data_IF_871313075634
#
_entry.id   IF_871313075634
#
_cell.length_a   1.000
_cell.length_b   1.000
_cell.length_c   1.000
_cell.angle_alpha   90.00
_cell.angle_beta   90.00
_cell.angle_gamma   90.00
#
_symmetry.space_group_name_H-M   'P 1'
#
loop_
_entity.id
_entity.type
_entity.pdbx_description
1 polymer ?
#
# COMPACT_ATOMS: atom_id res chain seq x y z
N UNK A 1 -11.54 5.65 15.75
CA UNK A 1 -11.23 4.08 15.68
C UNK A 1 -12.58 4.09 14.44
N UNK A 2 -12.19 3.58 13.63
CA UNK A 2 -12.89 3.33 12.64
C UNK A 2 -13.90 2.14 12.73
N UNK A 3 -13.86 1.25 13.51
CA UNK A 3 -14.83 0.19 13.82
C UNK A 3 -16.36 1.35 15.12
N UNK A 4 -15.49 2.67 16.04
CA UNK A 4 -16.87 3.33 16.44
C UNK A 4 -17.57 4.14 15.70
N UNK A 5 -17.00 4.23 14.54
CA UNK A 5 -17.90 5.76 13.74
C UNK A 5 -18.55 5.02 12.88
N UNK A 6 -18.24 3.23 12.67
CA UNK A 6 -19.56 2.37 11.59
C UNK A 6 -20.43 2.35 12.52
N UNK A 7 -20.49 2.19 14.02
CA UNK A 7 -21.31 1.72 15.14
C UNK A 7 -21.85 2.85 15.93
N UNK A 8 -21.83 3.91 15.37
CA UNK A 8 -22.52 5.12 15.93
C UNK A 8 -23.87 5.10 15.87
N UNK A 9 -24.68 5.85 17.32
CA UNK A 9 -26.28 5.39 17.56
C UNK A 9 -26.53 5.99 16.13
N UNK A 10 -26.29 7.49 15.95
CA UNK A 10 -27.09 8.14 14.96
C UNK A 10 -26.26 8.08 13.35
N UNK A 11 -27.35 8.12 12.63
CA UNK A 11 -26.83 7.68 11.09
C UNK A 11 -25.88 8.79 10.80
N UNK A 12 -25.88 9.98 10.96
CA UNK A 12 -25.62 10.97 10.62
C UNK A 12 -24.16 10.88 10.99
N UNK A 13 -23.77 10.72 12.20
CA UNK A 13 -22.50 10.31 12.75
C UNK A 13 -21.21 9.57 11.98
N UNK A 14 -22.02 8.58 11.64
CA UNK A 14 -21.10 7.40 10.35
C UNK A 14 -20.37 7.80 9.39
N UNK A 15 -20.34 7.05 8.80
CA UNK A 15 -19.52 7.43 7.28
C UNK A 15 -20.75 7.06 6.60
N UNK A 16 -20.68 8.25 5.96
CA UNK A 16 -21.61 8.19 4.89
C UNK A 16 -21.27 7.81 3.07
N UNK A 17 -20.05 6.93 3.35
CA UNK A 17 -20.04 6.31 1.60
C UNK A 17 -19.02 5.54 2.72
N UNK A 18 -18.62 5.03 1.58
CA UNK A 18 -17.54 3.81 1.25
C UNK A 18 -16.07 4.44 1.56
N UNK A 19 -15.53 5.31 0.54
CA UNK A 19 -14.45 5.80 0.44
C UNK A 19 -13.81 6.81 1.46
N UNK A 20 -14.78 7.50 2.49
CA UNK A 20 -14.31 8.07 3.59
C UNK A 20 -13.97 6.91 5.04
N UNK A 21 -14.54 5.76 4.82
CA UNK A 21 -14.27 4.32 5.40
C UNK A 21 -12.37 4.10 4.89
N UNK A 22 -12.62 3.80 3.77
CA UNK A 22 -11.51 3.76 3.25
C UNK A 22 -10.16 4.61 3.14
N UNK A 23 -9.82 6.13 3.66
CA UNK A 23 -9.35 6.79 3.48
C UNK A 23 -8.38 6.60 4.86
N UNK A 24 -9.68 6.28 6.56
CA UNK A 24 -9.12 6.17 7.29
C UNK A 24 -8.71 4.62 7.31
N UNK A 25 -9.27 3.47 6.85
CA UNK A 25 -8.45 2.68 7.16
C UNK A 25 -6.70 2.65 5.83
N UNK A 26 -6.78 3.76 5.19
CA UNK A 26 -5.37 3.86 4.59
C UNK A 26 -4.44 4.48 5.23
N UNK A 27 -4.82 5.39 6.54
CA UNK A 27 -4.57 6.20 7.36
C UNK A 27 -3.77 5.05 8.47
N UNK A 28 -4.81 4.05 8.76
CA UNK A 28 -4.64 2.85 9.85
C UNK A 28 -3.69 2.25 9.17
N UNK A 29 -3.34 1.75 7.92
CA UNK A 29 -2.89 0.86 7.56
C UNK A 29 -1.33 1.49 7.39
N UNK A 30 -0.82 2.90 6.98
CA UNK A 30 -0.17 3.57 7.02
C UNK A 30 0.71 3.86 8.29
N UNK A 31 0.39 3.65 9.16
CA UNK A 31 0.38 4.01 11.03
C UNK A 31 1.19 2.40 10.99
N UNK A 32 0.60 1.07 10.95
CA UNK A 32 0.40 -0.22 11.34
C UNK A 32 1.98 -0.15 10.77
N UNK A 33 2.29 -0.27 9.20
CA UNK A 33 3.45 -0.02 8.57
C UNK A 33 4.67 0.55 9.69
N UNK A 34 4.32 1.88 10.00
CA UNK A 34 5.43 3.13 10.21
C UNK A 34 5.96 2.16 11.63
N UNK A 35 4.83 1.28 12.36
CA UNK A 35 5.52 0.51 13.61
C UNK A 35 5.93 -0.62 13.27
N UNK A 36 5.40 -1.54 12.31
CA UNK A 36 5.90 -2.56 12.23
C UNK A 36 7.28 -2.71 11.45
N UNK A 37 7.87 -1.24 10.48
CA UNK A 37 8.69 -1.23 10.43
C UNK A 37 9.71 -0.58 11.21
N UNK A 38 9.46 0.49 12.48
CA UNK A 38 10.24 0.54 13.42
C UNK A 38 10.65 -0.32 14.49
N UNK A 39 9.59 -1.50 14.46
CA UNK A 39 9.87 -2.99 15.02
C UNK A 39 10.89 -3.96 14.70
N UNK A 40 10.56 -3.77 13.26
CA UNK A 40 11.93 -5.01 12.55
C UNK A 40 12.97 -4.45 12.46
N UNK A 41 13.29 -3.19 12.66
CA UNK A 41 14.75 -2.81 12.78
C UNK A 41 15.68 -2.94 13.99
N UNK A 42 14.28 -3.00 15.15
CA UNK A 42 14.79 -3.48 16.44
C UNK A 42 14.94 -4.95 16.88
N UNK A 43 14.02 -5.94 16.38
CA UNK A 43 13.46 -7.22 16.58
C UNK A 43 13.74 -8.41 15.01
N UNK A 44 14.10 -7.47 14.16
CA UNK A 44 14.46 -8.32 12.73
C UNK A 44 13.16 -8.87 12.23
N UNK A 45 11.61 -8.52 12.41
CA UNK A 45 10.89 -9.24 11.73
C UNK A 45 10.15 -8.26 10.31
N UNK A 46 10.77 -8.58 9.33
CA UNK A 46 11.21 -7.69 8.15
C UNK A 46 9.44 -7.65 7.45
N UNK A 47 9.02 -9.41 7.88
CA UNK A 47 7.85 -9.91 7.43
C UNK A 47 6.56 -9.01 7.61
N UNK A 48 6.67 -9.23 9.00
CA UNK A 48 5.36 -8.02 8.93
C UNK A 48 4.57 -7.17 8.14
N UNK A 49 6.64 -6.37 8.27
CA UNK A 49 6.74 -4.93 7.80
C UNK A 49 6.89 -5.15 6.26
N UNK A 50 7.20 -6.02 5.45
CA UNK A 50 6.37 -6.15 4.23
C UNK A 50 5.21 -6.56 3.81
N UNK A 51 4.25 -7.08 4.60
CA UNK A 51 2.83 -6.97 4.87
C UNK A 51 2.53 -6.24 4.87
N UNK A 52 2.22 -5.13 5.73
CA UNK A 52 2.00 -3.64 5.72
C UNK A 52 2.15 -2.68 4.96
N UNK A 53 3.48 -2.78 4.38
CA UNK A 53 4.31 -1.73 3.45
C UNK A 53 2.98 -2.51 2.12
N UNK A 54 2.97 -3.87 1.97
CA UNK A 54 2.77 -3.91 0.24
C UNK A 54 0.74 -3.88 0.64
N UNK A 55 0.24 -3.66 1.40
CA UNK A 55 -1.00 -3.24 1.88
C UNK A 55 -1.51 -2.42 1.26
N UNK A 56 -0.66 -1.30 1.92
CA UNK A 56 -0.72 0.40 2.24
C UNK A 56 -0.16 0.21 0.53
N UNK A 57 0.47 -0.20 -0.47
CA UNK A 57 0.57 -0.12 -1.81
C UNK A 57 -0.46 -0.43 -2.59
N UNK A 58 -1.08 -1.33 -2.51
CA UNK A 58 -2.75 -1.98 -3.16
C UNK A 58 -3.61 -1.20 -2.89
N UNK A 59 -3.67 -0.79 -1.55
CA UNK A 59 -4.97 0.35 -1.06
C UNK A 59 -4.78 1.66 -1.92
N UNK A 60 -3.35 2.56 -1.93
CA UNK A 60 -3.39 3.52 -2.40
C UNK A 60 -3.39 3.34 -4.24
N UNK A 61 -3.03 2.38 -4.71
CA UNK A 61 -3.40 2.23 -6.14
C UNK A 61 -4.42 2.35 -6.25
N UNK A 62 -5.66 0.95 -5.60
CA UNK A 62 -6.90 1.15 -5.95
C UNK A 62 -7.30 2.74 -5.63
N UNK A 63 -6.91 3.40 -5.18
CA UNK A 63 -7.63 4.76 -5.16
C UNK A 63 -7.15 6.00 -5.71
N UNK A 64 -6.25 5.29 -6.88
CA UNK A 64 -5.56 6.19 -7.67
C UNK A 64 -4.94 7.21 -7.28
N UNK A 65 -3.85 7.07 -5.82
CA UNK A 65 -3.40 7.74 -4.90
C UNK A 65 -2.19 7.64 -5.60
N UNK A 66 -1.72 8.12 -6.75
CA UNK A 66 -0.10 8.29 -7.19
C UNK A 66 1.26 8.35 -6.46
N UNK A 67 0.98 9.32 -5.30
CA UNK A 67 2.08 10.22 -4.79
C UNK A 67 2.43 9.11 -3.55
N UNK A 68 1.24 8.32 -2.81
CA UNK A 68 1.56 7.26 -1.81
C UNK A 68 1.66 6.23 -2.66
N UNK A 69 1.13 5.51 -3.54
CA UNK A 69 1.26 4.11 -4.43
C UNK A 69 3.37 4.41 -4.75
N UNK A 70 4.19 5.17 -5.19
CA UNK A 70 4.60 5.59 -5.90
C UNK A 70 5.76 5.36 -4.13
N UNK A 71 5.49 6.19 -3.23
CA UNK A 71 6.32 6.23 -1.87
C UNK A 71 6.66 4.76 -1.31
N UNK A 72 5.55 4.19 -1.29
CA UNK A 72 5.62 2.60 -0.37
C UNK A 72 5.93 1.83 -1.17
N UNK A 73 6.16 2.06 -2.78
CA UNK A 73 6.28 1.02 -3.76
C UNK A 73 7.61 1.38 -3.84
N UNK A 74 8.71 2.09 -3.42
CA UNK A 74 10.32 2.24 -3.06
C UNK A 74 10.24 1.95 -1.93
N UNK A 75 9.84 2.06 -0.78
CA UNK A 75 9.91 1.24 0.21
C UNK A 75 10.05 -0.36 0.41
N UNK A 76 8.92 -1.19 -0.68
CA UNK A 76 8.85 -2.36 -1.13
C UNK A 76 9.61 -2.93 -1.47
N UNK A 77 10.39 -1.91 -2.47
CA UNK A 77 11.81 -2.51 -2.98
C UNK A 77 13.00 -3.04 -1.94
N UNK A 78 12.71 -3.19 -0.63
CA UNK A 78 13.62 -3.18 0.17
C UNK A 78 13.34 -4.62 0.68
N UNK A 79 11.96 -4.82 0.64
CA UNK A 79 11.59 -6.82 0.85
C UNK A 79 12.02 -7.38 -0.25
N UNK A 80 12.11 -7.01 -1.16
CA UNK A 80 12.21 -7.57 -2.60
C UNK A 80 13.38 -8.05 -2.96
N UNK A 81 13.77 -9.17 -3.46
CA UNK A 81 15.09 -10.25 -4.24
C UNK A 81 14.75 -10.67 -5.60
N UNK A 82 15.81 -11.16 -6.20
CA UNK A 82 16.23 -11.58 -7.46
C UNK A 82 15.46 -10.88 -8.03
N UNK A 83 14.70 -11.35 -9.07
CA UNK A 83 14.16 -10.71 -10.04
C UNK A 83 13.09 -9.70 -9.91
N UNK A 84 12.35 -10.01 -8.80
CA UNK A 84 11.15 -9.15 -8.18
C UNK A 84 11.54 -7.83 -7.84
N UNK A 85 13.17 -7.35 -7.44
CA UNK A 85 13.96 -6.02 -7.18
C UNK A 85 13.63 -5.38 -8.93
N UNK A 86 13.79 -5.93 -9.93
CA UNK A 86 13.85 -5.27 -11.33
C UNK A 86 12.58 -4.84 -11.49
N UNK A 87 11.23 -5.80 -11.60
CA UNK A 87 9.64 -6.04 -11.29
C UNK A 87 9.13 -4.18 -10.72
N UNK A 88 10.08 -4.38 -8.82
CA UNK A 88 9.39 -3.18 -8.71
C UNK A 88 9.91 -1.57 -8.96
N UNK A 89 11.30 -1.81 -10.09
CA UNK A 89 11.61 -0.70 -10.39
C UNK A 89 11.20 -0.88 -11.43
N UNK A 90 10.47 -1.43 -12.44
CA UNK A 90 9.62 -0.90 -13.53
C UNK A 90 8.46 -0.59 -13.49
N UNK A 91 7.92 -1.15 -12.08
CA UNK A 91 6.94 -0.54 -11.10
C UNK A 91 6.88 0.64 -11.15
N UNK A 92 7.70 1.23 -10.63
CA UNK A 92 8.51 2.59 -10.00
C UNK A 92 8.41 3.46 -11.08
N UNK A 93 9.10 3.18 -11.94
CA UNK A 93 9.06 4.08 -13.50
C UNK A 93 7.84 4.30 -14.26
N UNK A 94 6.93 3.43 -14.03
CA UNK A 94 6.02 3.71 -14.54
C UNK A 94 4.69 4.51 -13.89
N UNK A 95 4.83 4.10 -12.75
CA UNK A 95 4.32 5.27 -11.34
C UNK A 95 4.40 6.75 -11.45
N UNK A 96 6.59 7.09 -11.46
CA UNK A 96 7.08 8.17 -12.22
C UNK A 96 6.35 9.08 -12.86
N UNK A 97 6.31 8.36 -14.32
CA UNK A 97 5.45 8.75 -15.63
C UNK A 97 4.24 9.07 -15.67
N UNK A 98 3.51 8.29 -14.91
CA UNK A 98 2.09 8.68 -14.68
C UNK A 98 1.82 10.03 -13.42
N UNK A 99 2.61 9.93 -12.53
CA UNK A 99 2.74 11.28 -11.84
C UNK A 99 2.92 12.53 -12.72
N UNK A 100 4.22 12.39 -13.68
CA UNK A 100 4.87 13.24 -14.32
C UNK A 100 3.34 14.51 -14.89
N UNK A 101 2.72 12.99 -16.03
CA UNK A 101 1.82 13.15 -17.16
C UNK A 101 0.46 13.81 -16.56
N UNK A 102 0.28 13.64 -15.38
CA UNK A 102 -0.85 13.51 -14.75
C UNK A 102 -1.87 12.48 -14.83
N UNK A 103 -1.37 11.08 -15.58
CA UNK A 103 -2.37 10.22 -15.50
C UNK A 103 -3.01 9.49 -14.37
N UNK A 104 -3.62 8.49 -14.42
CA UNK A 104 -4.01 7.49 -13.55
C UNK A 104 -3.78 6.02 -13.85
N UNK A 105 -3.86 5.31 -12.61
CA UNK A 105 -3.25 4.32 -12.61
C UNK A 105 -4.43 3.14 -13.48
N UNK A 106 -3.94 2.50 -14.31
CA UNK A 106 -4.60 1.46 -15.13
C UNK A 106 -5.22 0.30 -14.35
N UNK A 107 -5.98 -0.24 -14.60
CA UNK A 107 -6.41 -1.64 -14.06
C UNK A 107 -5.51 -2.34 -14.21
N UNK A 108 -4.81 -2.60 -15.72
CA UNK A 108 -3.88 -3.26 -15.71
C UNK A 108 -2.70 -3.54 -14.87
N UNK A 109 -2.17 -2.30 -14.40
CA UNK A 109 -1.33 -1.62 -13.62
C UNK A 109 -1.30 -2.05 -12.60
N UNK A 110 -2.27 -2.09 -11.90
CA UNK A 110 -2.65 -1.80 -10.27
C UNK A 110 -2.86 -3.59 -10.38
N UNK A 111 -3.63 -4.36 -11.56
CA UNK A 111 -3.29 -5.98 -11.57
C UNK A 111 -1.95 -6.49 -11.24
N UNK A 112 -0.69 -5.37 -11.84
CA UNK A 112 0.40 -6.01 -11.91
C UNK A 112 1.29 -6.04 -10.85
N UNK A 113 1.00 -4.54 -10.26
CA UNK A 113 1.23 -4.39 -9.15
C UNK A 113 0.97 -5.34 -7.62
N UNK A 114 -0.28 -5.72 -8.07
CA UNK A 114 -0.90 -7.03 -6.99
C UNK A 114 -0.30 -8.13 -6.90
N UNK A 115 0.01 -8.64 -8.03
CA UNK A 115 0.50 -9.86 -8.21
C UNK A 115 1.97 -9.58 -7.87
N UNK A 116 3.08 -8.94 -8.38
CA UNK A 116 4.26 -8.51 -7.45
C UNK A 116 4.11 -8.54 -6.66
N UNK A 117 3.32 -7.78 -5.63
CA UNK A 117 2.97 -7.46 -4.09
C UNK A 117 3.11 -8.96 -3.81
N UNK A 118 2.30 -9.71 -3.78
CA UNK A 118 1.96 -10.94 -3.47
C UNK A 118 3.22 -12.25 -3.88
N UNK A 119 4.05 -12.27 -4.49
CA UNK A 119 5.27 -12.81 -5.37
C UNK A 119 6.20 -12.31 -3.96
N UNK A 120 6.22 -11.29 -3.77
CA UNK A 120 6.85 -10.48 -2.49
C UNK A 120 6.76 -11.07 -0.99
N UNK A 121 5.32 -11.16 -0.55
CA UNK A 121 5.22 -11.51 0.37
C UNK A 121 5.31 -12.95 0.48
N UNK A 122 5.42 -13.67 -0.29
CA UNK A 122 5.16 -14.87 -0.47
C UNK A 122 6.77 -15.57 -0.38
N UNK A 123 7.57 -14.82 -0.49
CA UNK A 123 9.18 -14.90 -0.63
C UNK A 123 9.38 -15.42 -1.78
N UNK A 124 8.33 -15.53 -2.57
CA UNK A 124 9.14 -16.69 -3.93
C UNK A 124 10.66 -15.64 -4.28
N UNK A 125 11.33 -16.46 -4.68
CA UNK A 125 12.55 -15.66 -5.47
C UNK A 125 12.87 -15.80 -7.05
#
# INVERSE_FOLDING_TARGET
NIIMKCLEKKKEDRYQNVFDMQKDLIEYLKIEYKKSWSESKLKGDLKRSCFYCGKVVTVCAAHNDIENTLKYTIDLKNYARGEFKKDVDDIIEKLKYLMKEKMVISDELQKQINIIIHQIKMGRE
#
